data_IF_085625433327
#
_entry.id   IF_085625433327
#
_cell.length_a   1.000
_cell.length_b   1.000
_cell.length_c   1.000
_cell.angle_alpha   90.00
_cell.angle_beta   90.00
_cell.angle_gamma   90.00
#
_symmetry.space_group_name_H-M   'P 1'
#
loop_
_entity.id
_entity.type
_entity.pdbx_description
1 polymer ?
#
# COMPACT_ATOMS: atom_id res chain seq x y z
N UNK A 1 -38.31 -0.37 -33.44
CA UNK A 1 -39.31 0.57 -33.11
C UNK A 1 -38.80 1.32 -32.70
N UNK A 2 -38.89 2.78 -33.03
CA UNK A 2 -38.70 4.13 -32.23
C UNK A 2 -40.10 4.72 -31.32
N UNK A 3 -39.68 5.31 -30.62
CA UNK A 3 -40.69 6.43 -29.52
C UNK A 3 -39.77 7.88 -29.21
N UNK A 4 -39.91 8.66 -29.99
CA UNK A 4 -39.22 9.84 -30.35
C UNK A 4 -39.62 11.45 -29.76
N UNK A 5 -39.82 11.59 -28.70
CA UNK A 5 -40.49 13.06 -28.83
C UNK A 5 -40.16 14.42 -29.47
N UNK A 6 -40.48 15.34 -29.75
CA UNK A 6 -39.89 16.75 -29.86
C UNK A 6 -40.29 17.62 -28.70
N UNK A 7 -38.83 18.57 -28.41
CA UNK A 7 -39.10 18.82 -27.44
C UNK A 7 -39.50 20.19 -27.18
N UNK A 8 -40.87 20.88 -26.28
CA UNK A 8 -41.79 21.28 -25.98
C UNK A 8 -41.65 22.53 -25.93
N UNK A 9 -40.95 23.69 -26.99
CA UNK A 9 -40.90 25.21 -26.98
C UNK A 9 -39.95 25.13 -27.15
N UNK A 10 -38.77 24.04 -27.51
CA UNK A 10 -37.50 24.10 -27.60
C UNK A 10 -36.95 23.19 -29.03
N UNK A 11 -35.61 22.81 -28.81
CA UNK A 11 -34.82 21.98 -29.57
C UNK A 11 -34.11 20.60 -28.59
N UNK A 12 -34.39 19.67 -29.50
CA UNK A 12 -33.83 18.30 -28.76
C UNK A 12 -35.19 17.00 -28.93
N UNK A 13 -34.90 16.33 -28.10
CA UNK A 13 -35.96 15.02 -28.25
C UNK A 13 -35.50 14.08 -27.17
N UNK A 14 -35.81 13.22 -26.67
CA UNK A 14 -36.17 12.09 -25.97
C UNK A 14 -36.39 10.94 -26.77
N UNK A 15 -35.88 9.62 -26.83
CA UNK A 15 -35.63 8.60 -27.63
C UNK A 15 -35.56 7.32 -26.46
N UNK A 16 -36.48 6.24 -27.43
CA UNK A 16 -36.20 4.76 -27.06
C UNK A 16 -36.46 4.07 -27.95
N UNK A 17 -35.58 3.47 -28.38
CA UNK A 17 -35.50 2.44 -30.02
C UNK A 17 -34.84 1.34 -29.77
N UNK A 18 -35.72 0.19 -30.04
CA UNK A 18 -34.94 -1.20 -30.26
C UNK A 18 -35.41 -1.63 -31.89
N UNK A 19 -33.70 -1.75 -32.07
CA UNK A 19 -33.12 -2.39 -33.17
C UNK A 19 -33.40 -3.64 -33.14
N UNK A 20 -33.89 -4.55 -34.10
CA UNK A 20 -33.48 -6.06 -33.95
C UNK A 20 -33.21 -7.07 -35.10
N UNK A 21 -32.69 -5.95 -35.98
CA UNK A 21 -31.92 -6.82 -36.86
C UNK A 21 -31.20 -7.64 -37.14
N UNK A 22 -30.85 -8.56 -37.44
CA UNK A 22 -29.98 -9.63 -37.14
C UNK A 22 -28.16 -8.96 -37.35
N UNK A 23 -27.56 -9.38 -36.28
CA UNK A 23 -26.23 -8.63 -35.83
C UNK A 23 -26.03 -7.19 -35.96
N UNK A 24 -27.12 -6.73 -35.64
CA UNK A 24 -27.05 -5.22 -35.53
C UNK A 24 -28.34 -4.55 -34.17
N UNK A 25 -28.43 -5.98 -33.30
CA UNK A 25 -29.47 -5.58 -31.96
C UNK A 25 -29.18 -4.43 -31.42
N UNK A 26 -29.99 -3.62 -31.07
CA UNK A 26 -29.60 -2.83 -30.07
C UNK A 26 -30.93 -1.72 -29.22
N UNK A 27 -30.60 -1.92 -27.71
CA UNK A 27 -31.55 -0.94 -26.85
C UNK A 27 -30.71 0.63 -26.78
N UNK A 28 -31.37 1.34 -27.48
CA UNK A 28 -30.77 2.76 -26.88
C UNK A 28 -32.06 3.52 -26.53
N UNK A 29 -31.36 4.41 -25.53
CA UNK A 29 -32.01 5.65 -24.59
C UNK A 29 -31.81 6.57 -24.59
N UNK A 30 -32.18 7.33 -24.72
CA UNK A 30 -31.66 9.07 -24.52
C UNK A 30 -32.70 10.01 -24.24
N UNK A 31 -31.93 11.04 -22.84
CA UNK A 31 -32.42 11.86 -21.89
C UNK A 31 -32.17 12.83 -22.35
N UNK A 32 -32.25 13.69 -22.66
CA UNK A 32 -32.13 15.62 -22.91
C UNK A 32 -31.33 16.37 -21.93
N UNK A 33 -31.57 16.06 -20.67
CA UNK A 33 -31.51 16.77 -19.05
C UNK A 33 -31.28 16.18 -18.24
N UNK A 34 -32.49 15.24 -17.85
CA UNK A 34 -32.34 14.39 -16.45
C UNK A 34 -33.00 13.11 -16.88
N UNK A 35 -32.22 12.31 -16.01
CA UNK A 35 -32.90 10.70 -16.03
C UNK A 35 -32.70 9.93 -14.77
N UNK A 36 -33.77 9.93 -14.02
CA UNK A 36 -34.17 9.35 -13.17
C UNK A 36 -34.52 7.79 -13.18
N UNK A 37 -33.73 6.93 -12.35
CA UNK A 37 -34.24 5.74 -12.13
C UNK A 37 -34.17 5.08 -10.55
N UNK A 38 -35.48 4.96 -10.72
CA UNK A 38 -36.03 4.18 -9.13
C UNK A 38 -36.54 2.75 -9.32
N UNK A 39 -35.44 2.12 -8.28
CA UNK A 39 -36.02 0.61 -8.37
C UNK A 39 -36.20 0.45 -6.92
N UNK A 40 -37.39 0.08 -6.63
CA UNK A 40 -37.81 -0.46 -5.44
C UNK A 40 -37.63 -1.72 -4.76
N UNK A 41 -37.14 -2.35 -5.27
CA UNK A 41 -36.92 -4.04 -4.98
C UNK A 41 -35.64 -4.01 -5.25
N UNK A 42 -35.26 -5.19 -6.67
CA UNK A 42 -33.98 -5.87 -6.91
C UNK A 42 -33.60 -5.07 -8.48
N UNK A 43 -32.54 -4.50 -8.48
CA UNK A 43 -31.83 -4.30 -10.08
C UNK A 43 -30.42 -5.49 -9.86
N UNK A 44 -30.68 -6.24 -10.94
CA UNK A 44 -29.95 -6.89 -11.84
C UNK A 44 -29.21 -6.21 -12.92
N UNK A 45 -27.54 -6.46 -13.06
CA UNK A 45 -27.42 -5.66 -14.15
C UNK A 45 -26.41 -7.04 -14.57
N UNK A 46 -26.28 -7.10 -16.04
CA UNK A 46 -24.80 -8.81 -16.52
C UNK A 46 -24.63 -7.89 -17.69
N UNK A 47 -23.94 -7.86 -18.12
CA UNK A 47 -23.02 -7.51 -19.10
C UNK A 47 -21.92 -8.69 -19.69
N UNK A 48 -22.40 -9.54 -20.76
CA UNK A 48 -20.90 -10.74 -21.30
C UNK A 48 -20.30 -10.17 -21.85
N UNK A 49 -19.95 -8.93 -22.32
CA UNK A 49 -18.32 -8.90 -22.97
C UNK A 49 -18.10 -7.36 -21.95
N UNK A 50 -18.34 -6.14 -22.99
CA UNK A 50 -17.54 -4.87 -22.39
C UNK A 50 -18.59 -4.33 -21.00
N UNK A 51 -18.42 -3.72 -20.07
CA UNK A 51 -19.21 -2.10 -19.64
C UNK A 51 -18.09 -1.27 -19.73
N UNK A 52 -18.37 0.23 -20.39
CA UNK A 52 -17.95 1.23 -19.85
C UNK A 52 -18.59 2.18 -19.79
N UNK A 53 -18.70 2.76 -18.43
CA UNK A 53 -18.69 4.49 -17.79
C UNK A 53 -18.12 5.50 -18.06
N UNK A 54 -18.34 6.56 -18.82
CA UNK A 54 -17.77 7.67 -18.82
C UNK A 54 -19.06 8.66 -18.34
N UNK A 55 -18.28 9.35 -16.72
CA UNK A 55 -18.96 10.23 -16.05
C UNK A 55 -17.91 11.58 -16.08
N UNK A 56 -18.21 12.56 -17.27
CA UNK A 56 -17.75 14.22 -17.35
C UNK A 56 -17.49 14.87 -16.39
N UNK A 57 -18.30 14.69 -15.44
CA UNK A 57 -18.33 15.49 -13.79
C UNK A 57 -18.13 14.90 -13.02
N UNK A 58 -18.54 14.41 -11.72
CA UNK A 58 -18.64 14.14 -10.42
C UNK A 58 -19.64 12.81 -10.59
N UNK A 59 -18.82 11.28 -9.85
CA UNK A 59 -20.03 10.62 -9.77
C UNK A 59 -19.95 10.76 -7.99
N UNK A 60 -20.92 10.21 -7.44
CA UNK A 60 -21.09 9.88 -5.82
C UNK A 60 -21.69 8.54 -5.87
N UNK A 61 -21.02 7.51 -5.24
CA UNK A 61 -21.72 6.44 -4.85
C UNK A 61 -21.51 6.14 -3.72
N UNK A 62 -22.89 6.03 -2.82
CA UNK A 62 -22.96 5.26 -1.58
C UNK A 62 -23.55 4.10 -1.43
N UNK A 63 -23.22 3.31 -0.20
CA UNK A 63 -23.38 1.99 -0.22
C UNK A 63 -23.63 2.19 1.57
N UNK A 64 -24.69 1.35 1.97
CA UNK A 64 -25.25 1.52 3.15
C UNK A 64 -24.80 0.46 3.97
N UNK A 65 -24.88 -1.06 3.29
CA UNK A 65 -25.07 -2.45 4.39
C UNK A 65 -23.29 -2.82 3.95
N UNK A 66 -23.13 -2.86 2.36
CA UNK A 66 -21.95 -3.57 2.17
C UNK A 66 -21.59 -3.84 1.04
N UNK A 67 -20.52 -3.23 0.57
CA UNK A 67 -19.85 -3.39 -1.33
C UNK A 67 -18.58 -4.62 -0.92
N UNK A 68 -18.81 -5.79 -1.92
CA UNK A 68 -17.83 -6.78 -2.25
C UNK A 68 -17.23 -5.99 -3.92
N UNK A 69 -16.36 -5.78 -4.05
CA UNK A 69 -15.46 -6.11 -5.65
C UNK A 69 -14.75 -7.10 -5.70
N UNK A 70 -15.41 -7.92 -6.70
CA UNK A 70 -14.25 -8.95 -6.88
C UNK A 70 -13.56 -8.56 -8.76
N UNK A 71 -12.61 -8.34 -8.50
CA UNK A 71 -11.81 -8.05 -9.68
C UNK A 71 -11.43 -9.85 -10.33
N UNK A 72 -12.12 -10.57 -11.47
CA UNK A 72 -11.49 -11.50 -11.44
C UNK A 72 -11.25 -12.92 -11.06
N UNK A 73 -10.68 -14.37 -10.72
CA UNK A 73 -10.40 -15.30 -10.27
C UNK A 73 -10.00 -16.71 -10.76
N UNK A 74 -9.04 -16.07 -11.67
CA UNK A 74 -8.56 -17.26 -12.46
C UNK A 74 -7.34 -16.90 -13.25
N UNK A 75 -6.11 -17.72 -12.69
CA UNK A 75 -5.12 -17.63 -13.51
C UNK A 75 -5.10 -17.63 -15.00
N UNK A 76 -5.63 -16.94 -16.13
CA UNK A 76 -5.58 -16.84 -17.40
C UNK A 76 -5.14 -14.96 -17.79
N UNK A 77 -3.63 -15.28 -17.79
CA UNK A 77 -3.26 -13.97 -18.73
C UNK A 77 -4.14 -12.46 -18.82
N UNK A 78 -4.31 -12.29 -18.27
CA UNK A 78 -4.44 -10.47 -17.68
C UNK A 78 -6.07 -10.00 -16.97
N UNK A 79 -5.84 -10.20 -15.63
CA UNK A 79 -6.73 -9.02 -14.91
C UNK A 79 -6.23 -8.35 -14.35
N UNK A 80 -5.81 -7.13 -14.51
CA UNK A 80 -5.41 -5.75 -13.59
C UNK A 80 -6.39 -5.09 -13.08
N UNK A 81 -6.04 -4.71 -11.90
CA UNK A 81 -7.25 -3.63 -11.16
C UNK A 81 -5.87 -2.29 -11.14
N UNK A 82 -6.42 -1.37 -12.23
CA UNK A 82 -5.40 -0.07 -12.05
C UNK A 82 -6.01 1.28 -11.67
N UNK A 83 -5.37 1.76 -10.39
CA UNK A 83 -6.45 2.81 -9.76
C UNK A 83 -5.41 4.33 -9.63
N UNK A 84 -5.78 4.82 -10.08
CA UNK A 84 -5.16 6.22 -10.47
C UNK A 84 -5.91 7.47 -10.03
N UNK A 85 -5.55 8.41 -9.46
CA UNK A 85 -5.54 9.39 -8.57
C UNK A 85 -4.90 10.56 -8.56
N UNK A 86 -5.83 11.66 -9.02
CA UNK A 86 -4.61 13.01 -9.96
C UNK A 86 -4.48 13.67 -8.76
N UNK A 87 -5.27 14.20 -8.03
CA UNK A 87 -4.61 14.90 -6.62
C UNK A 87 -4.65 13.75 -5.45
N UNK A 88 -5.48 14.01 -4.57
CA UNK A 88 -5.36 13.29 -3.42
C UNK A 88 -6.15 11.89 -2.86
N UNK A 89 -5.96 11.30 -2.45
CA UNK A 89 -6.79 10.22 -1.66
C UNK A 89 -6.53 9.74 -0.46
N UNK A 90 -7.88 9.84 0.53
CA UNK A 90 -8.35 9.83 1.35
C UNK A 90 -8.89 8.44 2.07
N UNK A 91 -7.99 7.69 2.78
CA UNK A 91 -8.76 6.15 3.27
C UNK A 91 -9.31 6.56 4.64
N UNK A 92 -10.22 6.29 5.29
CA UNK A 92 -10.54 6.22 6.87
C UNK A 92 -11.40 4.71 6.86
N UNK A 93 -10.87 3.95 7.47
CA UNK A 93 -11.21 2.74 8.24
C UNK A 93 -11.14 2.81 9.78
N UNK A 94 -12.83 2.56 10.16
CA UNK A 94 -13.29 2.36 11.70
C UNK A 94 -13.06 1.77 12.66
N UNK A 95 -12.93 0.43 11.68
CA UNK A 95 -12.09 -0.78 12.61
C UNK A 95 -11.07 -1.52 11.95
N UNK A 96 -10.75 -2.30 11.60
CA UNK A 96 -9.74 -3.23 11.01
C UNK A 96 -9.37 -2.73 9.35
N UNK A 97 -8.15 -3.26 9.41
CA UNK A 97 -7.47 -2.85 7.86
C UNK A 97 -6.97 -4.42 8.00
N UNK A 98 -7.40 -5.68 7.23
CA UNK A 98 -6.04 -6.31 6.94
C UNK A 98 -5.86 -6.35 5.21
N UNK A 99 -4.53 -6.64 4.95
CA UNK A 99 -3.92 -6.53 3.70
C UNK A 99 -3.19 -8.41 3.57
N UNK A 100 -3.72 -8.83 2.75
CA UNK A 100 -3.17 -10.65 2.13
C UNK A 100 -2.13 -10.52 0.68
N UNK A 101 -0.64 -10.68 0.69
CA UNK A 101 -0.32 -10.61 -0.79
C UNK A 101 0.52 -11.80 -0.52
N UNK A 102 0.04 -12.71 -1.74
CA UNK A 102 0.10 -13.92 -2.04
C UNK A 102 1.70 -13.86 -2.87
N UNK A 103 1.93 -13.13 -3.90
CA UNK A 103 3.38 -13.10 -4.19
C UNK A 103 4.03 -11.23 -3.78
N UNK A 104 4.00 -10.48 -4.39
CA UNK A 104 5.25 -9.77 -4.33
C UNK A 104 4.12 -8.25 -3.91
N UNK A 105 5.07 -7.27 -2.86
CA UNK A 105 4.79 -6.07 -2.91
C UNK A 105 5.70 -5.27 -3.12
N UNK A 106 5.82 -3.93 -4.34
CA UNK A 106 6.76 -3.24 -4.42
C UNK A 106 5.73 -1.56 -3.91
N UNK A 107 6.86 -1.36 -2.94
CA UNK A 107 6.33 0.38 -2.52
C UNK A 107 7.19 1.18 -2.95
N UNK A 108 7.04 2.34 -3.88
CA UNK A 108 8.19 3.77 -3.87
C UNK A 108 6.90 4.79 -2.84
N UNK A 109 7.30 5.63 -3.04
CA UNK A 109 7.17 6.92 -2.20
C UNK A 109 8.16 7.74 -2.25
N UNK A 110 7.80 8.84 -3.10
CA UNK A 110 8.65 9.67 -3.75
C UNK A 110 9.11 11.13 -2.79
N UNK A 111 8.51 11.28 -2.26
CA UNK A 111 8.71 11.93 -1.23
C UNK A 111 8.76 11.46 0.52
N UNK A 112 7.48 12.12 1.23
CA UNK A 112 7.75 11.74 2.56
C UNK A 112 6.95 10.19 2.87
N UNK A 113 6.80 9.76 4.16
CA UNK A 113 6.28 8.64 4.60
C UNK A 113 6.53 8.84 6.19
N UNK A 114 5.42 9.31 6.48
CA UNK A 114 5.20 9.08 7.80
C UNK A 114 4.36 8.43 8.49
N UNK A 115 4.43 7.67 9.60
CA UNK A 115 3.95 6.59 10.49
C UNK A 115 3.56 6.92 11.98
N UNK A 116 2.48 7.28 12.20
CA UNK A 116 2.53 6.84 13.80
C UNK A 116 1.70 6.24 14.31
N UNK A 117 1.82 4.85 14.96
CA UNK A 117 1.34 3.46 15.37
C UNK A 117 1.38 4.01 17.05
N UNK A 118 0.18 3.81 17.64
CA UNK A 118 0.31 4.10 18.57
C UNK A 118 -0.10 2.62 19.59
N UNK A 119 -0.12 1.56 19.16
CA UNK A 119 -0.14 0.34 19.77
C UNK A 119 1.52 -0.37 19.64
N UNK A 120 1.35 -1.75 19.08
CA UNK A 120 2.57 -2.55 19.08
C UNK A 120 2.49 -2.48 17.85
N UNK A 121 3.66 -2.54 17.33
CA UNK A 121 4.46 -2.87 15.89
C UNK A 121 5.69 -3.63 16.20
N UNK A 122 4.87 -4.69 14.80
CA UNK A 122 5.64 -6.12 15.01
C UNK A 122 5.84 -6.49 13.74
N UNK A 123 7.27 -6.94 13.14
CA UNK A 123 7.68 -7.24 11.85
C UNK A 123 8.23 -8.58 11.93
N UNK A 124 8.19 -9.69 11.34
CA UNK A 124 8.49 -10.87 10.91
C UNK A 124 9.11 -10.85 9.95
N UNK A 125 10.47 -11.36 9.39
CA UNK A 125 11.01 -11.29 8.40
C UNK A 125 11.80 -12.79 8.57
N UNK A 126 11.54 -13.81 7.19
CA UNK A 126 11.87 -15.13 7.37
C UNK A 126 12.87 -15.03 6.55
N UNK A 127 13.09 -14.04 5.75
CA UNK A 127 14.88 -14.38 4.73
C UNK A 127 15.31 -12.78 5.26
N UNK A 128 16.27 -12.31 4.33
CA UNK A 128 16.57 -11.00 4.72
C UNK A 128 16.11 -10.02 4.85
N UNK A 129 16.38 -9.20 5.68
CA UNK A 129 15.93 -7.80 5.74
C UNK A 129 17.26 -6.75 5.76
N UNK A 130 17.50 -5.90 4.49
CA UNK A 130 18.38 -5.10 4.49
C UNK A 130 17.73 -3.94 4.34
N UNK A 131 18.23 -2.37 5.38
CA UNK A 131 17.88 -1.15 5.23
C UNK A 131 18.85 -0.43 4.55
N UNK A 132 18.90 0.72 4.07
CA UNK A 132 19.92 1.68 3.50
C UNK A 132 19.21 3.06 3.71
N UNK A 133 20.18 3.65 4.85
CA UNK A 133 19.49 5.27 4.72
C UNK A 133 20.94 5.74 4.78
N UNK A 134 20.62 6.69 3.54
CA UNK A 134 21.88 7.58 2.91
C UNK A 134 22.14 8.97 3.43
N UNK A 135 20.79 9.27 4.28
CA UNK A 135 21.67 10.81 5.53
C UNK A 135 22.01 9.59 7.01
N UNK A 136 21.19 10.21 8.11
CA UNK A 136 21.01 9.78 9.26
C UNK A 136 19.98 8.92 9.72
N UNK A 137 20.70 7.99 10.45
CA UNK A 137 19.30 6.83 10.87
C UNK A 137 19.58 7.39 12.66
N UNK A 138 18.61 7.74 12.92
CA UNK A 138 18.26 8.11 14.98
C UNK A 138 16.99 6.58 15.27
N UNK A 139 18.01 6.27 16.19
CA UNK A 139 17.24 5.14 17.55
C UNK A 139 17.22 5.79 18.53
N UNK A 140 15.80 5.92 19.02
CA UNK A 140 15.51 7.17 20.15
C UNK A 140 14.34 6.05 20.89
N UNK A 141 14.55 5.59 21.62
CA UNK A 141 14.21 4.25 22.87
C UNK A 141 13.77 4.30 24.16
N UNK A 142 12.98 4.99 24.91
CA UNK A 142 12.66 5.27 26.26
C UNK A 142 13.37 4.09 27.22
N UNK A 143 12.91 2.95 26.93
CA UNK A 143 13.32 2.20 27.91
C UNK A 143 14.20 1.10 27.58
N UNK A 144 14.36 0.20 26.74
CA UNK A 144 15.09 -1.08 26.25
C UNK A 144 15.37 -1.64 24.89
N UNK A 145 16.27 -1.50 24.37
CA UNK A 145 17.14 -1.68 23.36
C UNK A 145 17.75 -2.99 23.43
N UNK A 146 16.62 -4.24 22.57
CA UNK A 146 17.44 -5.63 22.89
C UNK A 146 18.24 -5.93 21.54
N UNK A 147 19.05 -6.03 20.94
CA UNK A 147 19.61 -6.66 19.93
C UNK A 147 20.07 -7.78 20.04
N UNK A 148 19.23 -9.38 19.50
CA UNK A 148 19.93 -10.55 19.80
C UNK A 148 20.29 -11.34 18.32
N UNK A 149 21.36 -12.18 17.96
CA UNK A 149 21.97 -12.27 16.94
C UNK A 149 22.57 -13.64 17.17
N UNK A 150 22.57 -14.39 16.36
CA UNK A 150 23.01 -16.00 16.49
C UNK A 150 23.66 -16.11 16.66
N UNK A 151 24.51 -15.49 15.59
CA UNK A 151 26.26 -15.74 15.18
C UNK A 151 26.85 -14.64 15.58
N UNK A 152 26.74 -13.56 15.04
CA UNK A 152 27.75 -12.21 15.18
C UNK A 152 26.38 -11.52 15.39
N UNK A 153 27.09 -9.38 16.02
CA UNK A 153 26.93 -8.60 16.11
C UNK A 153 27.45 -7.61 15.63
N UNK A 154 28.24 -7.03 14.36
CA UNK A 154 29.18 -6.44 14.01
C UNK A 154 28.79 -5.24 13.84
N UNK A 155 29.28 -4.05 14.47
CA UNK A 155 29.33 -2.47 14.66
C UNK A 155 30.08 -1.83 13.34
N UNK A 156 30.04 -1.19 12.25
CA UNK A 156 31.40 -0.80 11.28
C UNK A 156 30.79 0.53 11.31
N UNK A 157 32.21 1.19 11.57
CA UNK A 157 32.24 2.49 11.27
C UNK A 157 33.97 3.06 10.66
N UNK A 158 33.65 3.30 9.02
CA UNK A 158 34.83 3.25 8.27
C UNK A 158 36.05 1.94 8.31
N UNK A 159 36.72 2.39 9.43
CA UNK A 159 38.21 1.62 9.95
C UNK A 159 38.09 1.04 10.86
N UNK A 160 36.97 1.46 11.54
CA UNK A 160 36.68 0.79 13.38
C UNK A 160 35.71 -0.11 13.18
N UNK A 161 35.72 -0.93 13.95
CA UNK A 161 34.93 -1.95 14.29
C UNK A 161 34.51 -2.13 15.93
N UNK A 162 33.78 -2.76 16.01
CA UNK A 162 33.31 -3.53 17.40
C UNK A 162 31.86 -4.76 16.96
N UNK A 163 32.78 -6.36 17.33
CA UNK A 163 32.21 -7.45 17.18
C UNK A 163 31.66 -8.15 18.21
N UNK A 164 30.71 -8.35 18.01
CA UNK A 164 30.51 -9.66 19.29
C UNK A 164 30.30 -11.06 19.03
N UNK A 165 30.91 -12.39 18.89
CA UNK A 165 30.77 -13.32 18.12
C UNK A 165 29.86 -13.95 19.49
N UNK A 166 29.07 -15.70 18.84
CA UNK A 166 28.63 -16.23 19.70
C UNK A 166 29.51 -16.82 20.79
N UNK A 167 30.49 -17.51 20.17
CA UNK A 167 31.42 -17.76 21.38
C UNK A 167 31.84 -17.46 23.04
N UNK A 168 30.95 -15.66 22.30
CA UNK A 168 31.91 -15.22 23.93
C UNK A 168 32.62 -14.05 23.55
N UNK A 169 33.72 -13.97 22.31
CA UNK A 169 34.55 -13.34 21.61
C UNK A 169 33.98 -11.86 21.47
N UNK A 170 34.19 -10.53 22.06
CA UNK A 170 34.57 -9.63 22.06
C UNK A 170 35.67 -8.95 21.08
N UNK A 171 35.77 -8.33 20.17
CA UNK A 171 36.81 -7.73 19.38
C UNK A 171 36.64 -6.35 19.04
N UNK A 172 37.72 -5.52 19.25
CA UNK A 172 37.19 -3.88 19.17
C UNK A 172 38.03 -3.56 18.53
N UNK A 173 38.18 -3.18 17.07
CA UNK A 173 39.13 -2.55 16.33
C UNK A 173 39.39 -1.00 15.34
N UNK A 174 40.22 -0.72 15.83
CA UNK A 174 40.58 0.73 15.33
C UNK A 174 41.85 0.94 14.58
N UNK A 175 42.53 2.18 13.83
CA UNK A 175 43.51 2.82 13.90
C UNK A 175 44.09 3.41 15.07
N UNK A 176 43.50 3.88 15.72
CA UNK A 176 44.21 4.50 17.40
C UNK A 176 42.98 4.25 18.21
N UNK A 177 44.04 3.47 19.18
CA UNK A 177 42.66 3.19 20.74
C UNK A 177 43.19 4.44 21.74
N UNK A 178 42.49 5.18 21.94
CA UNK A 178 43.33 5.64 23.44
C UNK A 178 42.31 5.70 24.44
N UNK A 179 42.44 5.20 25.38
CA UNK A 179 42.21 4.93 27.25
C UNK A 179 42.39 6.30 27.94
N UNK A 180 41.50 7.44 27.83
CA UNK A 180 41.58 8.52 28.98
C UNK A 180 40.71 8.47 29.96
N UNK A 181 41.09 8.47 31.15
CA UNK A 181 40.44 8.25 32.43
C UNK A 181 40.79 9.34 33.24
N UNK A 182 39.83 10.16 33.65
CA UNK A 182 40.13 10.69 34.88
C UNK A 182 39.96 10.75 35.81
N UNK A 183 40.27 9.29 36.34
CA UNK A 183 40.25 8.63 37.99
C UNK A 183 40.51 6.87 37.11
N UNK A 184 40.41 6.08 38.15
CA UNK A 184 41.29 4.75 38.02
C UNK A 184 40.39 4.31 36.32
N UNK A 185 41.29 3.48 35.34
CA UNK A 185 41.17 2.66 34.08
C UNK A 185 41.19 1.17 34.74
N UNK A 186 40.44 0.27 35.15
CA UNK A 186 40.85 -1.14 35.12
C UNK A 186 40.46 -1.76 34.16
N UNK A 187 41.47 -2.74 33.76
CA UNK A 187 41.35 -4.04 32.87
C UNK A 187 42.16 -4.91 33.61
N UNK A 188 40.92 -6.24 33.44
CA UNK A 188 40.97 -7.24 34.56
C UNK A 188 40.97 -8.17 33.05
N UNK A 189 41.62 -8.91 33.49
CA UNK A 189 41.72 -10.63 32.55
C UNK A 189 42.11 -11.51 33.10
N UNK A 190 42.34 -13.02 33.18
CA UNK A 190 42.83 -14.19 33.49
C UNK A 190 44.38 -13.96 33.20
N UNK A 191 44.50 -13.04 31.87
CA UNK A 191 45.89 -13.04 31.01
C UNK A 191 45.60 -11.71 30.55
N UNK A 192 46.43 -10.36 30.51
CA UNK A 192 46.25 -9.20 30.24
C UNK A 192 48.17 -9.04 29.12
N UNK A 193 47.87 -8.73 27.64
CA UNK A 193 49.05 -8.33 27.15
C UNK A 193 48.53 -7.17 26.27
N UNK A 194 49.83 -6.10 27.00
CA UNK A 194 49.99 -4.98 26.93
C UNK A 194 51.01 -4.54 25.73
N UNK A 195 51.29 -4.72 24.29
CA UNK A 195 52.68 -4.41 23.68
C UNK A 195 53.07 -2.84 23.18
#
# INVERSE_FOLDING_TARGET
>A
MTIRSKTYKGSGFNELRFEDATSKEQLYMHAQKDMVTEVLHDRTTTVDHDHTETVKNNQMVTVVVGQTVNVGSKNEEKHDQKVAVAHDQTITIQNDQTLHVVHDRHKSVDNDQITTVTGFDTETVVKDQKVSVKQSYTLDVANITTIKSGDKIELICGKSSITLESSGKITISGQEFDFTAGGPANIKGKDVFIN
#
